data_IF_047688789775
#
_entry.id   IF_047688789775
#
_cell.length_a   1.000
_cell.length_b   1.000
_cell.length_c   1.000
_cell.angle_alpha   90.00
_cell.angle_beta   90.00
_cell.angle_gamma   90.00
#
_symmetry.space_group_name_H-M   'P 1'
#
loop_
_entity.id
_entity.type
_entity.pdbx_description
1 polymer ?
#
# COMPACT_ATOMS: atom_id res chain seq x y z
N UNK A 1 13.20 25.40 -28.53
CA UNK A 1 11.80 25.01 -27.76
C UNK A 1 12.18 24.28 -27.40
N UNK A 2 11.67 24.70 -25.93
CA UNK A 2 12.45 24.07 -24.21
C UNK A 2 11.32 22.30 -24.35
N UNK A 3 12.65 21.78 -23.91
CA UNK A 3 11.97 20.45 -23.95
C UNK A 3 11.56 19.75 -22.44
N UNK A 4 9.87 19.57 -23.04
CA UNK A 4 9.32 19.09 -21.85
C UNK A 4 9.56 18.02 -20.53
N UNK A 5 10.07 18.22 -19.82
CA UNK A 5 11.12 17.20 -19.00
C UNK A 5 9.66 16.32 -18.73
N UNK A 6 9.53 14.90 -18.74
CA UNK A 6 8.20 14.43 -19.08
C UNK A 6 9.17 13.95 -17.58
N UNK A 7 8.43 14.05 -16.75
CA UNK A 7 8.88 13.31 -15.22
C UNK A 7 8.71 11.91 -15.29
N UNK A 8 9.89 11.13 -14.75
CA UNK A 8 9.81 9.53 -15.72
C UNK A 8 9.80 9.06 -14.38
N UNK A 9 8.39 8.96 -13.66
CA UNK A 9 7.46 8.07 -12.99
C UNK A 9 7.71 6.35 -13.04
N UNK A 10 8.48 5.45 -12.15
CA UNK A 10 8.37 4.43 -12.44
C UNK A 10 9.78 3.69 -13.82
N UNK A 11 10.85 4.79 -14.00
CA UNK A 11 11.53 4.60 -14.47
C UNK A 11 12.97 3.72 -14.31
N UNK A 12 12.85 3.46 -12.37
CA UNK A 12 14.10 2.19 -12.49
C UNK A 12 12.87 1.91 -10.99
N UNK A 13 11.33 1.54 -11.46
CA UNK A 13 10.88 0.27 -11.15
C UNK A 13 10.69 -1.09 -12.17
N UNK A 14 10.91 -2.29 -11.51
CA UNK A 14 9.58 -3.68 -12.46
C UNK A 14 8.80 -3.57 -11.61
N UNK A 15 7.66 -4.12 -12.07
CA UNK A 15 6.86 -4.99 -11.56
C UNK A 15 6.39 -6.32 -12.07
N UNK A 16 6.06 -7.49 -11.15
CA UNK A 16 5.12 -8.60 -11.82
C UNK A 16 3.98 -8.79 -10.91
N UNK A 17 3.35 -9.38 -11.90
CA UNK A 17 1.88 -10.14 -11.80
C UNK A 17 1.85 -11.24 -11.58
N UNK A 18 1.01 -11.81 -11.07
CA UNK A 18 0.63 -12.76 -10.29
C UNK A 18 -1.06 -12.94 -10.27
N UNK A 19 -2.40 -13.79 -10.08
CA UNK A 19 -3.10 -14.23 -10.22
C UNK A 19 -3.25 -15.50 -9.44
N UNK A 20 -3.36 -15.87 -7.86
CA UNK A 20 -4.15 -17.07 -7.25
C UNK A 20 -4.95 -17.13 -7.82
N UNK A 21 -5.15 -19.04 -7.44
CA UNK A 21 -6.82 -19.60 -7.73
C UNK A 21 -7.61 -18.77 -7.46
N UNK A 22 -7.46 -18.28 -6.50
CA UNK A 22 -9.07 -17.95 -5.59
C UNK A 22 -9.48 -16.36 -5.87
N UNK A 23 -9.02 -16.23 -7.13
CA UNK A 23 -9.00 -15.09 -7.89
C UNK A 23 -8.71 -13.53 -7.12
N UNK A 24 -7.65 -13.95 -6.16
CA UNK A 24 -6.48 -12.76 -5.99
C UNK A 24 -5.37 -12.39 -6.84
N UNK A 25 -5.51 -11.07 -7.17
CA UNK A 25 -3.92 -10.39 -8.17
C UNK A 25 -3.41 -10.07 -7.19
N UNK A 26 -2.21 -10.29 -7.22
CA UNK A 26 -0.92 -9.61 -6.72
C UNK A 26 0.15 -9.02 -7.94
N UNK A 27 0.03 -7.65 -7.74
CA UNK A 27 0.76 -6.68 -8.31
C UNK A 27 2.28 -6.82 -7.32
N UNK A 28 3.32 -7.04 -7.43
CA UNK A 28 4.64 -6.85 -6.89
C UNK A 28 5.81 -5.63 -7.53
N UNK A 29 6.06 -4.95 -7.24
CA UNK A 29 6.79 -3.44 -7.43
C UNK A 29 8.25 -3.39 -6.64
N UNK A 30 9.08 -3.73 -7.13
CA UNK A 30 10.46 -3.28 -6.87
C UNK A 30 11.56 -2.52 -7.74
N UNK A 31 12.40 -2.27 -7.46
CA UNK A 31 13.92 -1.22 -7.92
C UNK A 31 14.04 -2.34 -8.69
N UNK A 32 14.11 -1.71 -10.17
CA UNK A 32 14.96 -2.39 -11.39
C UNK A 32 16.34 -2.61 -10.98
N UNK A 33 17.10 -1.91 -10.30
CA UNK A 33 18.75 -2.38 -10.01
C UNK A 33 19.00 -2.92 -8.44
N UNK A 34 17.73 -2.67 -7.66
CA UNK A 34 18.17 -3.67 -6.23
C UNK A 34 16.73 -4.71 -6.29
N UNK A 35 17.81 -6.09 -6.19
CA UNK A 35 16.85 -7.35 -6.02
C UNK A 35 16.86 -7.48 -4.39
N UNK A 36 17.39 -6.62 -3.62
CA UNK A 36 17.72 -6.85 -2.31
C UNK A 36 16.33 -6.36 -1.68
N UNK A 37 16.01 -4.86 -2.17
CA UNK A 37 14.95 -4.55 -0.97
C UNK A 37 13.11 -5.13 -1.45
N UNK A 38 12.45 -5.52 -0.60
CA UNK A 38 11.52 -6.29 -0.20
C UNK A 38 10.32 -5.61 -1.65
N UNK A 39 9.39 -5.68 -2.28
CA UNK A 39 8.72 -5.12 -3.09
C UNK A 39 7.51 -4.78 -2.14
N UNK A 40 6.78 -3.22 -2.97
CA UNK A 40 5.48 -3.28 -2.42
C UNK A 40 4.53 -4.06 -3.30
N UNK A 41 3.59 -4.31 -2.74
CA UNK A 41 2.86 -5.64 -3.15
C UNK A 41 1.15 -4.72 -3.37
N UNK A 42 0.74 -4.68 -4.28
CA UNK A 42 -1.14 -4.84 -4.44
C UNK A 42 -1.82 -5.87 -4.64
N UNK A 43 -2.34 -5.74 -3.84
CA UNK A 43 -3.71 -7.26 -3.88
C UNK A 43 -5.09 -6.46 -4.12
N UNK A 44 -5.50 -7.28 -4.69
CA UNK A 44 -6.97 -7.07 -5.65
C UNK A 44 -7.49 -8.26 -5.81
N UNK A 45 -8.88 -8.39 -5.27
CA UNK A 45 -9.93 -9.80 -6.38
C UNK A 45 -10.64 -9.46 -7.55
N UNK A 46 -10.83 -10.54 -8.20
CA UNK A 46 -11.40 -10.49 -9.28
C UNK A 46 -12.94 -10.90 -8.99
N UNK A 47 -13.84 -10.14 -9.37
CA UNK A 47 -14.97 -10.85 -9.48
C UNK A 47 -16.42 -10.01 -8.60
N UNK A 48 -17.39 -9.83 -8.85
CA UNK A 48 -18.89 -9.01 -8.27
C UNK A 48 -18.95 -9.43 -6.99
N UNK A 49 -19.22 -10.61 -6.38
CA UNK A 49 -18.86 -10.89 -4.87
C UNK A 49 -18.01 -10.95 -4.05
N UNK A 50 -16.97 -10.44 -4.32
CA UNK A 50 -15.85 -9.74 -3.38
C UNK A 50 -15.86 -8.30 -3.13
N UNK A 51 -16.49 -7.53 -3.77
CA UNK A 51 -16.94 -6.21 -3.00
C UNK A 51 -18.02 -5.95 -2.15
N UNK A 52 -18.96 -6.51 -1.93
CA UNK A 52 -19.64 -6.99 -1.19
C UNK A 52 -18.86 -7.38 0.22
N UNK A 53 -18.57 -8.48 0.26
CA UNK A 53 -17.59 -9.06 0.94
C UNK A 53 -16.82 -8.52 2.27
N UNK A 54 -15.76 -7.58 0.83
CA UNK A 54 -14.66 -6.41 1.39
C UNK A 54 -15.98 -5.11 2.09
N UNK A 55 -17.36 -5.00 1.60
CA UNK A 55 -17.96 -3.95 2.75
C UNK A 55 -18.12 -4.26 3.90
N UNK A 56 -18.39 -5.70 4.05
CA UNK A 56 -18.60 -6.33 5.20
C UNK A 56 -17.37 -6.43 6.13
N UNK A 57 -16.26 -7.03 5.52
CA UNK A 57 -15.21 -7.01 6.26
C UNK A 57 -14.74 -5.31 7.11
N UNK A 58 -14.90 -4.16 5.95
CA UNK A 58 -14.74 -3.00 6.49
C UNK A 58 -15.90 -2.17 6.97
N UNK A 59 -16.90 -2.42 7.47
CA UNK A 59 -17.61 -2.05 8.39
C UNK A 59 -17.68 -2.55 9.84
N UNK A 60 -17.80 -4.15 9.57
CA UNK A 60 -16.64 -4.67 10.53
C UNK A 60 -15.54 -3.76 11.67
N UNK A 61 -14.70 -3.40 10.70
CA UNK A 61 -13.73 -2.48 10.69
C UNK A 61 -13.32 -1.42 11.16
N UNK A 62 -14.90 -0.33 10.56
CA UNK A 62 -15.52 0.45 11.60
C UNK A 62 -15.94 0.77 12.87
N UNK A 63 -16.31 -0.12 13.26
CA UNK A 63 -16.77 -0.36 14.67
C UNK A 63 -15.42 -0.16 15.19
N UNK A 64 -14.42 -0.83 15.07
CA UNK A 64 -13.01 -0.55 15.45
C UNK A 64 -11.81 0.77 15.46
N UNK A 65 -12.71 1.40 14.77
CA UNK A 65 -12.22 3.34 14.90
C UNK A 65 -11.43 3.21 16.26
N UNK A 66 -10.15 3.75 16.46
CA UNK A 66 -9.17 4.11 17.76
C UNK A 66 -8.79 3.06 18.16
N UNK A 67 -8.89 2.01 18.10
CA UNK A 67 -8.69 0.76 18.99
C UNK A 67 -8.41 -0.50 18.10
N UNK A 68 -6.73 -0.74 17.81
CA UNK A 68 -7.03 -2.02 16.72
C UNK A 68 -6.83 -3.32 17.26
N UNK A 69 -7.42 -4.04 17.01
CA UNK A 69 -7.55 -5.48 17.09
C UNK A 69 -6.52 -6.57 16.82
N UNK A 70 -5.89 -7.53 17.37
CA UNK A 70 -5.40 -8.49 17.38
C UNK A 70 -6.09 -9.70 16.69
N UNK A 71 -5.13 -10.44 15.62
CA UNK A 71 -5.75 -11.58 14.75
C UNK A 71 -4.36 -12.15 14.39
N UNK A 72 -4.77 -13.34 14.35
CA UNK A 72 -4.10 -14.56 13.71
C UNK A 72 -4.44 -15.50 12.37
N UNK A 73 -3.44 -15.74 12.04
CA UNK A 73 -4.00 -16.32 10.92
C UNK A 73 -2.55 -17.55 10.25
N UNK A 74 -3.34 -18.81 9.62
CA UNK A 74 -2.50 -19.84 9.65
C UNK A 74 -3.26 -20.59 8.38
N UNK A 75 -2.95 -21.79 7.95
CA UNK A 75 -3.05 -22.42 6.68
C UNK A 75 -4.67 -22.99 7.00
N UNK A 76 -5.45 -22.92 7.81
CA UNK A 76 -6.54 -23.57 8.47
C UNK A 76 -7.41 -22.24 8.34
N UNK A 77 -7.02 -20.70 8.66
CA UNK A 77 -8.04 -19.89 8.85
C UNK A 77 -7.34 -18.16 9.15
N UNK A 78 -8.22 -17.62 9.72
CA UNK A 78 -7.62 -16.42 10.16
C UNK A 78 -9.15 -16.40 11.24
N UNK A 79 -8.25 -16.44 12.55
CA UNK A 79 -8.90 -15.87 14.31
C UNK A 79 -8.69 -14.58 14.54
N UNK A 80 -9.99 -13.65 14.92
CA UNK A 80 -9.50 -12.48 15.29
C UNK A 80 -10.56 -12.68 16.55
N UNK A 81 -10.04 -11.88 17.99
CA UNK A 81 -10.45 -11.77 19.57
C UNK A 81 -11.77 -10.67 19.11
N UNK A 82 -13.28 -11.34 19.27
CA UNK A 82 -14.36 -10.47 19.38
C UNK A 82 -14.61 -9.42 20.45
N UNK A 83 -15.03 -8.62 19.89
CA UNK A 83 -15.73 -7.32 20.78
C UNK A 83 -17.20 -7.73 20.75
N UNK A 84 -17.17 -6.93 22.54
CA UNK A 84 -18.84 -6.88 22.99
C UNK A 84 -19.61 -6.40 21.65
N UNK A 85 -20.69 -6.79 21.58
CA UNK A 85 -22.08 -6.42 20.61
C UNK A 85 -21.31 -6.64 19.07
N UNK A 86 -20.30 -7.01 18.67
CA UNK A 86 -19.89 -7.12 17.27
C UNK A 86 -20.76 -8.49 16.49
N UNK A 87 -21.29 -8.09 15.56
CA UNK A 87 -21.92 -9.03 14.56
C UNK A 87 -21.05 -10.41 14.36
N UNK A 88 -21.29 -11.44 14.37
CA UNK A 88 -20.85 -12.50 13.74
C UNK A 88 -20.09 -12.73 12.59
N UNK A 89 -21.64 -12.39 11.71
CA UNK A 89 -21.11 -12.24 10.32
C UNK A 89 -19.97 -11.20 9.80
N UNK A 90 -20.05 -10.21 10.00
CA UNK A 90 -19.27 -9.40 10.17
C UNK A 90 -17.60 -9.45 10.50
N UNK A 91 -17.49 -10.55 11.54
CA UNK A 91 -16.05 -10.89 12.24
C UNK A 91 -15.76 -11.67 11.21
N UNK A 92 -16.68 -12.89 10.92
CA UNK A 92 -15.93 -13.95 9.64
C UNK A 92 -15.75 -12.94 8.34
N UNK A 93 -16.34 -12.12 8.13
CA UNK A 93 -16.13 -11.38 6.43
C UNK A 93 -14.57 -10.75 6.86
N UNK A 94 -13.98 -10.30 7.88
CA UNK A 94 -12.85 -10.02 8.10
C UNK A 94 -11.71 -10.42 8.08
N UNK A 95 -12.17 -11.81 9.32
CA UNK A 95 -11.05 -12.97 9.16
C UNK A 95 -10.81 -13.44 7.65
N UNK A 96 -11.90 -13.74 6.88
CA UNK A 96 -11.77 -14.33 5.34
C UNK A 96 -11.23 -13.28 4.77
N UNK A 97 -11.26 -12.18 4.59
CA UNK A 97 -10.69 -10.92 4.24
C UNK A 97 -9.10 -11.04 4.78
N UNK A 98 -8.36 -10.93 6.09
CA UNK A 98 -7.54 -10.86 6.19
C UNK A 98 -6.85 -12.63 5.61
N UNK A 99 -7.30 -13.45 6.38
CA UNK A 99 -6.61 -15.01 5.41
C UNK A 99 -6.56 -15.12 4.41
N UNK A 100 -7.53 -14.47 3.19
CA UNK A 100 -7.40 -15.08 1.48
C UNK A 100 -6.39 -13.83 1.48
N UNK A 101 -6.58 -12.26 1.76
CA UNK A 101 -5.37 -11.45 1.34
C UNK A 101 -4.17 -10.93 1.36
N UNK A 102 -4.10 -11.41 2.77
CA UNK A 102 -2.74 -11.41 3.66
C UNK A 102 -2.03 -13.23 3.82
N UNK A 103 -2.53 -13.84 4.53
CA UNK A 103 -1.90 -14.87 4.30
C UNK A 103 -1.54 -15.96 3.36
N UNK A 104 -3.32 -15.91 2.11
CA UNK A 104 -2.96 -17.29 1.31
C UNK A 104 -2.19 -16.26 0.28
N UNK A 105 -2.94 -14.71 -0.23
CA UNK A 105 -2.11 -14.00 -1.58
C UNK A 105 -0.56 -13.90 -1.13
N UNK A 106 -0.50 -13.04 -0.34
CA UNK A 106 1.04 -12.97 -0.40
C UNK A 106 1.95 -13.83 0.63
N UNK A 107 1.41 -14.40 1.80
CA UNK A 107 2.70 -15.58 2.39
C UNK A 107 2.28 -16.84 1.78
N UNK A 108 1.23 -16.97 1.37
CA UNK A 108 0.81 -18.43 0.57
C UNK A 108 1.95 -19.18 -0.66
N UNK A 109 2.95 -18.03 -0.93
CA UNK A 109 4.02 -18.25 -1.47
C UNK A 109 5.09 -18.02 -1.25
N UNK A 110 5.49 -18.22 0.20
CA UNK A 110 6.88 -18.46 0.92
C UNK A 110 6.30 -19.90 1.87
N UNK A 111 7.71 -19.66 3.19
CA UNK A 111 7.53 -20.73 4.08
C UNK A 111 6.49 -20.32 5.29
N UNK A 112 6.52 -19.30 5.38
CA UNK A 112 5.31 -18.41 6.03
C UNK A 112 4.14 -19.55 7.18
N UNK A 113 3.81 -19.79 8.39
CA UNK A 113 3.44 -21.12 8.81
C UNK A 113 2.22 -20.11 9.59
N UNK A 114 2.04 -19.41 10.16
CA UNK A 114 1.41 -18.38 10.09
C UNK A 114 2.12 -16.72 10.47
N UNK A 115 0.64 -16.38 10.18
CA UNK A 115 0.92 -14.36 10.39
C UNK A 115 -0.14 -14.33 11.61
N UNK A 116 0.78 -13.04 12.08
CA UNK A 116 -0.08 -12.16 13.20
C UNK A 116 0.18 -10.64 13.30
N UNK A 117 -0.83 -10.04 13.53
CA UNK A 117 -1.09 -8.16 13.96
C UNK A 117 -2.33 -7.95 14.45
N UNK A 118 -2.27 -6.94 13.92
CA UNK A 118 -3.40 -5.83 14.31
C UNK A 118 -3.73 -5.17 13.04
N UNK A 119 -5.20 -4.97 12.72
CA UNK A 119 -6.10 -4.34 11.98
C UNK A 119 -7.12 -2.83 12.87
N UNK A 120 -6.93 -1.99 12.18
CA UNK A 120 -7.65 -0.66 12.60
C UNK A 120 -8.20 0.34 11.41
N UNK A 121 -8.70 0.86 12.03
CA UNK A 121 -9.32 2.13 10.85
C UNK A 121 -8.61 3.57 11.97
N UNK A 122 -8.26 4.54 10.78
CA UNK A 122 -8.27 5.76 11.45
C UNK A 122 -8.42 6.80 10.13
N UNK A 123 -9.01 7.96 10.58
CA UNK A 123 -9.45 8.87 9.21
C UNK A 123 -8.08 10.28 9.66
N UNK A 124 -7.23 9.66 8.60
CA UNK A 124 -5.83 11.02 8.60
C UNK A 124 -6.43 12.38 8.66
N UNK A 125 -6.15 13.81 9.37
CA UNK A 125 -6.52 14.86 9.72
C UNK A 125 -5.23 15.52 8.45
N UNK A 126 -5.19 16.54 8.17
CA UNK A 126 -4.41 17.02 7.27
C UNK A 126 -3.04 17.30 8.23
N UNK A 127 -1.83 16.90 7.70
CA UNK A 127 -0.44 17.20 8.39
C UNK A 127 -0.08 15.80 9.15
N UNK A 128 -0.75 14.49 9.40
CA UNK A 128 0.01 13.57 9.63
C UNK A 128 0.46 12.91 8.40
N UNK A 129 -0.34 12.36 7.18
CA UNK A 129 0.10 11.46 6.18
C UNK A 129 -0.04 12.07 5.09
N UNK A 130 -0.03 13.57 4.65
CA UNK A 130 0.54 14.09 3.45
C UNK A 130 2.32 14.10 3.22
N UNK A 131 2.78 13.92 4.63
CA UNK A 131 4.50 14.11 4.14
C UNK A 131 4.93 12.25 3.94
N UNK A 132 5.88 12.01 3.32
CA UNK A 132 6.44 11.23 3.32
C UNK A 132 6.66 10.53 4.94
N UNK A 133 6.43 9.17 5.01
CA UNK A 133 6.66 8.83 6.93
C UNK A 133 6.48 7.12 6.37
N UNK A 134 6.54 6.56 7.55
CA UNK A 134 7.01 5.25 7.96
C UNK A 134 6.19 4.89 9.27
N UNK A 135 5.18 4.02 9.32
CA UNK A 135 4.10 3.97 10.27
C UNK A 135 4.35 2.96 11.18
N UNK A 136 5.23 2.27 11.68
CA UNK A 136 5.80 1.06 12.15
C UNK A 136 7.09 0.27 11.72
N UNK A 137 8.16 0.69 12.59
CA UNK A 137 9.40 0.65 11.58
C UNK A 137 9.97 -0.24 12.50
N UNK A 138 9.83 -1.36 12.09
CA UNK A 138 10.73 -2.95 12.51
C UNK A 138 10.66 -3.82 10.80
N UNK A 139 12.31 -4.05 10.85
CA UNK A 139 12.76 -5.26 9.76
C UNK A 139 11.42 -6.11 9.75
N UNK A 140 10.71 -6.86 8.52
CA UNK A 140 10.15 -7.55 8.80
C UNK A 140 8.63 -7.93 9.62
N UNK A 141 8.48 -6.23 9.75
CA UNK A 141 7.16 -6.26 10.07
C UNK A 141 6.51 -5.07 8.72
N UNK A 142 5.33 -5.96 8.45
CA UNK A 142 4.75 -5.11 7.38
C UNK A 142 3.45 -4.61 7.75
N UNK A 143 3.16 -3.50 6.47
CA UNK A 143 1.57 -2.16 6.86
C UNK A 143 1.20 -2.59 5.74
N UNK A 144 -0.30 -2.84 5.61
CA UNK A 144 -1.24 -3.01 4.35
C UNK A 144 -2.07 -1.42 4.67
N UNK A 145 -1.99 -0.98 3.58
CA UNK A 145 -3.57 -0.08 3.58
C UNK A 145 -4.80 -0.34 2.26
N UNK A 146 -6.09 -0.04 3.06
CA UNK A 146 -7.07 -0.22 1.91
C UNK A 146 -7.89 1.41 2.38
N UNK A 147 -8.57 1.64 1.16
CA UNK A 147 -8.83 3.30 1.34
C UNK A 147 -10.59 2.85 1.36
N UNK A 148 -11.12 3.03 2.77
CA UNK A 148 -12.18 3.01 2.75
C UNK A 148 -13.45 3.86 2.03
N UNK A 149 -14.14 3.76 1.14
CA UNK A 149 -14.66 5.11 -0.19
C UNK A 149 -15.94 5.27 1.28
N UNK A 150 -15.81 6.51 1.14
CA UNK A 150 -17.08 7.62 1.61
C UNK A 150 -18.27 6.98 0.89
N UNK A 151 -19.28 6.70 0.72
CA UNK A 151 -20.14 6.78 0.30
C UNK A 151 -20.41 7.72 -0.54
N UNK A 152 -21.24 7.43 -1.84
CA UNK A 152 -21.53 8.77 -2.31
C UNK A 152 -20.73 9.25 -3.33
N UNK A 153 -21.24 9.60 -4.55
CA UNK A 153 -21.16 9.92 -6.17
C UNK A 153 -19.98 10.98 -6.60
N UNK A 154 -19.85 11.89 -5.58
CA UNK A 154 -19.21 13.40 -6.19
C UNK A 154 -17.62 13.35 -6.80
N UNK A 155 -17.71 13.49 -7.80
CA UNK A 155 -16.84 13.53 -9.11
C UNK A 155 -15.49 14.83 -8.21
N UNK A 156 -15.96 15.22 -7.31
CA UNK A 156 -14.97 16.69 -6.84
C UNK A 156 -14.04 15.80 -6.02
N UNK A 157 -14.01 14.76 -5.35
CA UNK A 157 -12.76 14.11 -4.16
C UNK A 157 -11.72 12.95 -4.82
N UNK A 158 -11.77 13.40 -6.60
CA UNK A 158 -10.45 11.90 -7.36
C UNK A 158 -9.62 11.95 -6.91
N UNK A 159 -8.65 12.81 -5.86
CA UNK A 159 -7.92 13.13 -5.52
C UNK A 159 -7.86 11.66 -4.38
N UNK A 160 -8.29 11.85 -3.69
CA UNK A 160 -8.43 10.77 -2.21
C UNK A 160 -8.14 9.37 -2.44
N UNK A 161 -8.04 8.82 -3.72
CA UNK A 161 -8.81 7.75 -3.73
C UNK A 161 -7.07 6.30 -4.42
N UNK A 162 -5.85 7.18 -4.05
CA UNK A 162 -4.99 6.27 -4.45
C UNK A 162 -3.80 6.91 -4.04
N UNK A 163 -2.86 5.99 -3.06
CA UNK A 163 -1.23 6.17 -2.60
C UNK A 163 -0.38 6.34 -3.40
N UNK A 164 0.45 7.01 -2.52
CA UNK A 164 2.15 7.46 -2.89
C UNK A 164 2.74 6.26 -2.30
N UNK A 165 3.94 5.71 -3.32
CA UNK A 165 4.81 5.09 -2.46
C UNK A 165 6.09 5.16 -3.33
N UNK A 166 7.38 5.21 -2.34
CA UNK A 166 8.84 5.62 -2.78
C UNK A 166 9.61 4.35 -2.33
N UNK A 167 9.81 3.31 -3.31
CA UNK A 167 10.84 2.13 -2.89
C UNK A 167 12.30 2.62 -2.34
N UNK A 168 12.71 2.96 -1.39
CA UNK A 168 14.18 2.93 -0.48
C UNK A 168 15.42 2.07 -0.67
N UNK A 169 16.27 2.38 -0.83
CA UNK A 169 17.46 1.90 -0.66
C UNK A 169 17.69 0.72 0.71
N UNK A 170 18.34 -0.06 1.18
CA UNK A 170 18.83 -0.40 2.47
C UNK A 170 20.01 -0.29 2.14
N UNK A 171 20.94 -0.04 1.82
CA UNK A 171 22.01 0.50 2.06
C UNK A 171 22.62 1.85 1.06
N UNK A 172 22.73 3.14 2.20
CA UNK A 172 22.95 4.38 1.36
C UNK A 172 24.75 4.41 1.24
N UNK A 173 25.29 3.20 1.07
CA UNK A 173 26.57 3.11 1.34
C UNK A 173 26.75 3.40 -0.13
N UNK A 174 26.91 3.29 -0.71
CA UNK A 174 26.91 3.53 -2.28
C UNK A 174 27.10 4.90 -2.46
N UNK A 175 28.29 5.92 -2.70
CA UNK A 175 28.25 7.13 -2.91
C UNK A 175 27.79 7.86 -4.34
N UNK A 176 26.12 8.24 -3.69
CA UNK A 176 25.21 8.17 -4.99
C UNK A 176 25.74 9.41 -5.59
N UNK A 177 26.50 9.28 -6.42
CA UNK A 177 27.03 10.01 -7.78
C UNK A 177 25.72 10.71 -8.59
N UNK A 178 24.83 10.46 -8.52
CA UNK A 178 23.48 10.23 -9.12
C UNK A 178 23.30 11.45 -8.13
N UNK A 179 22.76 12.79 -9.39
CA UNK A 179 21.92 14.07 -9.01
C UNK A 179 21.04 13.72 -8.31
N UNK A 180 20.77 13.87 -7.10
CA UNK A 180 19.80 13.94 -5.91
C UNK A 180 19.21 15.05 -6.26
N UNK A 181 18.38 14.94 -7.05
CA UNK A 181 17.50 16.39 -7.60
C UNK A 181 16.86 16.89 -5.95
N UNK A 182 17.21 17.84 -5.58
CA UNK A 182 16.79 18.64 -4.65
C UNK A 182 15.54 18.72 -5.24
N UNK A 183 14.20 18.34 -5.17
CA UNK A 183 12.72 18.61 -5.14
C UNK A 183 12.30 19.10 -3.90
N UNK A 184 12.07 20.28 -4.24
CA UNK A 184 11.93 21.37 -3.48
C UNK A 184 10.33 21.61 -3.08
N UNK A 185 10.13 20.49 -1.52
CA UNK A 185 8.71 19.89 -1.21
C UNK A 185 8.17 20.73 -0.45
N UNK A 186 8.61 21.73 -0.12
CA UNK A 186 8.62 22.81 0.97
C UNK A 186 8.15 22.28 2.24
N UNK A 187 9.10 22.14 2.89
CA UNK A 187 9.21 21.43 4.52
C UNK A 187 9.65 20.14 4.71
N UNK A 188 9.87 19.62 3.70
CA UNK A 188 9.69 18.05 3.88
C UNK A 188 11.18 17.40 4.38
N UNK A 189 11.15 17.13 5.36
CA UNK A 189 12.55 16.95 6.03
C UNK A 189 13.63 15.80 5.50
N UNK A 190 14.58 15.29 5.98
CA UNK A 190 15.36 14.82 5.80
C UNK A 190 15.09 13.23 5.05
N UNK A 191 13.69 12.48 5.39
CA UNK A 191 13.25 11.62 5.00
C UNK A 191 12.94 11.66 3.25
N UNK A 192 13.17 12.90 3.01
CA UNK A 192 12.19 12.82 1.26
C UNK A 192 13.70 13.07 0.79
N UNK A 193 14.62 13.05 1.27
CA UNK A 193 16.19 13.36 0.76
C UNK A 193 16.85 12.34 -0.12
N UNK A 194 15.91 11.25 0.71
CA UNK A 194 16.62 9.66 0.23
C UNK A 194 15.26 9.10 -0.69
N UNK A 195 14.17 9.67 -1.50
CA UNK A 195 13.14 9.71 -2.56
C UNK A 195 13.83 10.04 -3.79
N UNK A 196 14.26 9.08 -4.83
CA UNK A 196 14.17 9.40 -6.02
C UNK A 196 12.84 9.56 -7.11
N UNK A 197 12.50 10.25 -7.90
CA UNK A 197 11.38 10.56 -8.57
C UNK A 197 11.32 9.35 -9.48
N UNK A 198 12.21 8.45 -10.16
CA UNK A 198 12.40 6.94 -10.82
C UNK A 198 11.66 5.95 -10.00
N UNK A 199 11.77 6.01 -8.34
CA UNK A 199 11.40 4.98 -7.89
C UNK A 199 9.71 5.15 -6.98
N UNK A 200 9.09 6.21 -7.57
CA UNK A 200 7.83 6.31 -7.45
C UNK A 200 7.09 5.49 -7.88
N UNK A 201 6.07 4.90 -7.40
CA UNK A 201 4.47 4.17 -7.81
C UNK A 201 3.51 4.61 -7.16
N UNK A 202 2.78 4.98 -8.10
CA UNK A 202 1.15 5.47 -7.67
C UNK A 202 0.24 3.83 -7.72
N UNK A 203 -0.47 3.78 -6.64
CA UNK A 203 -1.22 2.86 -6.81
C UNK A 203 -2.83 3.06 -6.42
N UNK A 204 -3.19 3.24 -7.41
CA UNK A 204 -4.73 2.82 -7.35
C UNK A 204 -5.56 2.21 -6.24
N UNK A 205 -6.35 2.80 -5.54
CA UNK A 205 -6.86 2.14 -4.10
C UNK A 205 -7.99 1.92 -4.51
N UNK A 206 -8.49 1.99 -5.82
CA UNK A 206 -10.02 1.74 -5.89
C UNK A 206 -10.62 0.13 -6.02
N UNK A 207 -12.21 -0.12 -5.87
CA UNK A 207 -12.72 -1.35 -6.28
C UNK A 207 -11.86 -2.11 -5.09
N UNK A 208 -11.31 -2.05 -3.62
CA UNK A 208 -10.87 -3.35 -2.88
C UNK A 208 -9.35 -3.72 -2.38
N UNK A 209 -8.50 -2.55 -3.10
CA UNK A 209 -7.18 -2.83 -3.33
C UNK A 209 -7.05 -2.20 -1.88
N UNK A 210 -5.78 -3.54 -1.46
CA UNK A 210 -5.31 -3.65 -0.14
C UNK A 210 -3.23 -3.06 -0.80
N UNK A 211 -3.15 -2.06 -0.66
CA UNK A 211 -1.52 -2.00 -0.77
C UNK A 211 -1.03 -2.65 0.39
N UNK A 212 0.72 -3.34 0.22
CA UNK A 212 1.25 -4.17 1.01
C UNK A 212 2.79 -3.92 1.20
N UNK A 213 3.27 -3.13 2.14
CA UNK A 213 4.90 -2.96 2.21
C UNK A 213 5.47 -3.15 3.11
N UNK A 214 6.84 -3.43 3.38
CA UNK A 214 7.80 -3.61 4.61
C UNK A 214 7.90 -2.60 5.06
N UNK A 215 7.21 -1.85 5.98
CA UNK A 215 7.44 -0.16 6.59
C UNK A 215 9.13 0.58 6.06
N UNK A 216 10.11 -0.67 6.57
CA UNK A 216 11.00 -0.39 7.29
C UNK A 216 11.96 0.08 6.22
N UNK A 217 11.39 -0.27 4.78
CA UNK A 217 12.05 -0.20 3.44
C UNK A 217 11.50 0.29 2.48
N UNK A 218 9.96 0.70 2.73
CA UNK A 218 9.17 1.83 1.74
C UNK A 218 8.67 3.37 2.96
N UNK A 219 8.79 4.19 1.87
CA UNK A 219 8.05 5.09 2.52
C UNK A 219 6.60 5.63 1.88
N UNK A 220 5.82 5.70 2.41
CA UNK A 220 4.85 6.30 1.66
C UNK A 220 3.93 7.55 2.27
N UNK A 221 3.06 7.89 1.63
CA UNK A 221 2.42 8.94 2.10
C UNK A 221 0.97 9.38 0.75
N UNK A 222 -0.36 10.22 1.77
CA UNK A 222 -1.61 10.35 1.18
C UNK A 222 -1.18 10.98 -0.15
N UNK A 223 -1.65 11.10 -1.51
CA UNK A 223 -1.40 11.98 -2.69
C UNK A 223 -1.83 13.50 -2.61
N UNK A 224 -0.92 14.24 -2.98
CA UNK A 224 -1.13 15.60 -2.73
C UNK A 224 -2.61 16.36 -3.03
N UNK A 225 -2.79 15.63 -3.83
CA UNK A 225 -4.68 15.78 -4.41
C UNK A 225 -5.41 15.24 -3.17
N UNK A 226 -5.60 14.47 -1.67
CA UNK A 226 -6.36 14.20 -1.11
C UNK A 226 -6.53 15.28 0.10
N UNK A 227 -5.68 16.64 -0.14
CA UNK A 227 -5.38 17.42 0.70
C UNK A 227 -7.09 18.01 1.14
N UNK A 228 -8.31 18.34 0.62
CA UNK A 228 -9.30 18.78 0.68
C UNK A 228 -9.69 17.46 1.31
N UNK A 229 -9.99 16.29 0.98
CA UNK A 229 -10.54 14.96 1.62
C UNK A 229 -9.63 14.61 3.31
N UNK A 230 -8.93 15.03 3.36
CA UNK A 230 -7.85 14.72 4.33
C UNK A 230 -8.51 16.04 5.39
N UNK A 231 -8.47 17.10 5.43
CA UNK A 231 -9.12 18.53 5.77
C UNK A 231 -10.51 18.05 6.08
N UNK A 232 -11.26 17.51 5.43
CA UNK A 232 -12.72 17.18 5.56
C UNK A 232 -12.74 16.07 6.60
N UNK A 233 -11.85 14.78 6.54
CA UNK A 233 -12.03 13.51 7.22
C UNK A 233 -12.67 12.41 6.77
N UNK A 234 -12.62 12.99 5.44
CA UNK A 234 -13.65 12.21 4.32
C UNK A 234 -13.06 10.93 4.07
N UNK A 235 -11.47 10.65 4.18
CA UNK A 235 -10.64 9.51 3.45
C UNK A 235 -10.48 9.07 4.40
N UNK A 236 -11.17 7.65 4.99
CA UNK A 236 -10.52 6.68 6.14
C UNK A 236 -10.16 5.51 5.54
N UNK A 237 -9.03 5.06 6.48
CA UNK A 237 -8.46 4.45 5.64
C UNK A 237 -8.13 3.25 7.00
N UNK A 238 -8.31 1.76 6.16
CA UNK A 238 -8.43 0.34 7.29
C UNK A 238 -7.16 -0.20 7.07
N UNK A 239 -6.16 -0.06 8.49
CA UNK A 239 -4.94 -0.51 8.39
C UNK A 239 -4.48 -1.84 8.83
N UNK A 240 -3.20 -3.01 8.30
CA UNK A 240 -3.18 -3.52 8.85
C UNK A 240 -1.37 -4.12 9.60
N UNK A 241 -1.27 -3.99 10.57
CA UNK A 241 -0.02 -4.06 10.71
C UNK A 241 0.35 -5.30 11.06
N UNK A 242 1.12 -6.39 10.80
CA UNK A 242 1.71 -7.61 11.00
C UNK A 242 2.76 -8.29 10.46
N UNK A 243 3.38 -9.43 10.90
CA UNK A 243 4.29 -10.48 10.65
C UNK A 243 4.00 -11.75 10.38
N UNK A 244 5.17 -12.52 9.24
CA UNK A 244 4.54 -13.91 9.53
C UNK A 244 6.48 -14.97 10.17
N UNK A 245 5.92 -15.40 10.39
CA UNK A 245 6.99 -16.73 10.89
C UNK A 245 6.85 -18.14 10.36
N UNK A 246 7.50 -18.40 9.83
CA UNK A 246 7.80 -20.08 9.77
C UNK A 246 7.45 -20.99 10.66
N UNK A 247 7.45 -22.81 10.48
CA UNK A 247 7.28 -23.27 11.55
C UNK A 247 8.10 -23.62 12.53
N UNK A 248 9.50 -22.74 12.18
CA UNK A 248 10.75 -22.50 13.30
C UNK A 248 10.65 -21.17 14.25
N UNK A 249 9.59 -20.40 13.48
CA UNK A 249 9.37 -19.44 14.70
C UNK A 249 9.89 -18.08 14.14
N UNK A 250 10.97 -18.43 12.78
CA UNK A 250 11.72 -17.52 12.07
C UNK A 250 11.11 -16.56 11.35
N UNK A 251 11.38 -15.29 11.26
CA UNK A 251 10.23 -13.95 10.31
C UNK A 251 10.33 -14.79 8.93
N UNK A 252 9.74 -14.23 8.36
CA UNK A 252 9.64 -14.52 6.95
C UNK A 252 9.45 -13.32 6.15
N UNK A 253 10.39 -13.19 5.10
CA UNK A 253 10.59 -12.02 4.51
C UNK A 253 9.87 -12.25 3.23
N UNK A 254 8.69 -11.19 2.71
CA UNK A 254 8.02 -11.76 1.69
C UNK A 254 8.80 -10.56 0.31
N UNK A 255 8.84 -11.54 -0.25
CA UNK A 255 8.59 -11.09 -2.10
C UNK A 255 10.60 -11.00 -2.44
N UNK A 256 10.84 -12.09 -2.61
CA UNK A 256 11.50 -12.30 -4.17
C UNK A 256 11.15 -13.46 -4.65
N UNK A 257 10.18 -14.47 -5.63
CA UNK A 257 9.65 -15.79 -5.97
C UNK A 257 10.89 -15.95 -6.89
N UNK A 258 12.05 -16.82 -6.74
CA UNK A 258 13.22 -17.09 -7.23
C UNK A 258 12.43 -17.37 -8.95
N UNK A 259 11.63 -17.60 -9.48
CA UNK A 259 10.74 -17.82 -10.56
C UNK A 259 10.28 -16.39 -11.65
N UNK A 260 10.17 -15.09 -10.45
CA UNK A 260 9.45 -14.26 -11.16
C UNK A 260 9.60 -13.49 -11.87
N UNK A 261 8.59 -13.33 -12.97
CA UNK A 261 9.27 -12.60 -14.31
C UNK A 261 9.29 -10.76 -14.23
N UNK A 262 10.04 -10.04 -14.12
CA UNK A 262 10.25 -8.83 -13.81
C UNK A 262 10.08 -8.00 -14.92
N UNK A 263 8.50 -7.05 -15.19
CA UNK A 263 8.69 -6.23 -16.79
C UNK A 263 9.75 -4.94 -15.78
N UNK A 264 9.70 -3.75 -17.09
CA UNK A 264 9.69 -2.11 -16.34
C UNK A 264 8.37 -2.20 -16.40
N UNK A 265 7.83 -1.15 -14.64
CA UNK A 265 6.70 -0.45 -14.39
C UNK A 265 6.53 0.69 -15.42
N UNK A 266 5.04 0.77 -16.04
CA UNK A 266 4.87 1.85 -16.91
C UNK A 266 3.25 2.23 -16.80
N UNK A 267 2.69 2.65 -15.50
CA UNK A 267 1.36 3.37 -15.82
C UNK A 267 0.92 4.41 -15.56
N UNK A 268 1.65 5.19 -16.60
CA UNK A 268 1.15 6.75 -17.06
C UNK A 268 -0.09 7.06 -17.32
N UNK A 269 -0.91 6.31 -18.06
CA UNK A 269 -2.15 5.98 -18.28
C UNK A 269 -2.74 6.02 -17.39
N UNK A 270 -2.82 5.57 -15.95
CA UNK A 270 -3.61 5.58 -14.75
C UNK A 270 -3.44 6.65 -13.91
N UNK A 271 -2.34 7.01 -13.85
CA UNK A 271 -1.71 8.29 -13.06
C UNK A 271 -2.68 9.91 -13.77
N UNK A 272 -2.77 9.78 -15.61
CA UNK A 272 -3.43 10.94 -15.84
C UNK A 272 -5.01 10.60 -15.58
N UNK A 273 -5.24 9.62 -15.42
CA UNK A 273 -6.87 9.51 -15.01
C UNK A 273 -7.23 9.43 -12.98
N UNK A 274 -6.23 9.53 -12.24
CA UNK A 274 -5.96 9.83 -10.94
C UNK A 274 -5.97 11.36 -11.19
N UNK A 275 -5.16 12.18 -11.89
CA UNK A 275 -4.78 13.20 -12.13
C UNK A 275 -5.74 14.75 -12.87
N UNK A 276 -7.09 13.90 -12.83
CA UNK A 276 -8.00 14.56 -14.31
C UNK A 276 -8.18 15.98 -12.87
N UNK A 277 -7.54 16.70 -12.08
CA UNK A 277 -7.81 18.04 -12.00
C UNK A 277 -6.81 18.98 -12.50
N UNK A 278 -7.16 19.92 -13.07
CA UNK A 278 -6.37 20.96 -13.23
C UNK A 278 -5.01 21.64 -12.43
N UNK A 279 -3.77 21.04 -13.03
CA UNK A 279 -3.00 21.06 -11.92
C UNK A 279 -1.58 19.80 -12.48
N UNK A 280 -1.98 18.84 -12.79
CA UNK A 280 -0.74 18.04 -13.53
C UNK A 280 0.18 18.36 -14.19
N UNK A 281 -0.03 19.23 -15.12
CA UNK A 281 0.90 20.37 -15.70
C UNK A 281 1.96 20.88 -15.13
N UNK A 282 1.05 21.44 -13.69
CA UNK A 282 1.81 21.81 -12.50
C UNK A 282 2.69 21.36 -12.13
N UNK A 283 2.16 20.04 -11.67
CA UNK A 283 2.77 18.73 -11.08
C UNK A 283 3.76 17.89 -11.50
N UNK A 284 4.32 18.45 -12.65
CA UNK A 284 5.38 17.79 -14.24
C UNK A 284 6.15 18.79 -14.20
N UNK A 285 6.07 20.47 -14.02
CA UNK A 285 6.56 21.48 -14.28
C UNK A 285 7.73 21.81 -12.74
N UNK A 286 7.14 21.93 -11.92
CA UNK A 286 7.73 21.96 -10.49
C UNK A 286 8.40 20.89 -9.85
N UNK A 287 8.65 19.89 -10.48
CA UNK A 287 8.92 19.02 -9.70
C UNK A 287 9.93 18.37 -10.27
#
# INVERSE_FOLDING_TARGET
>A
MPTTTRAAFGDDVDACARATSDGVDVVCYRRRRSTRAPPLARVRARGTGAREREREAFDALRATMGTPRAWTANAEGCAMTPRAGERAEARAALETFIHERIFRALFGTTTAATAAGDAGVFAPHRGTNVMWHRDGYMAGAYVAHAILAAEEEEEEASGGKWFEHALVDADEDEESTTETFEVDFENQGILSKSVRKGNFVPIDARGGVLCVFEDAAVLHRSPKSAGKALDAMTRTIARFNFSAVDGSGRTVRIFAPDDASWTPFDDRGAVRGLTAMDGFDAYVRDS
#
